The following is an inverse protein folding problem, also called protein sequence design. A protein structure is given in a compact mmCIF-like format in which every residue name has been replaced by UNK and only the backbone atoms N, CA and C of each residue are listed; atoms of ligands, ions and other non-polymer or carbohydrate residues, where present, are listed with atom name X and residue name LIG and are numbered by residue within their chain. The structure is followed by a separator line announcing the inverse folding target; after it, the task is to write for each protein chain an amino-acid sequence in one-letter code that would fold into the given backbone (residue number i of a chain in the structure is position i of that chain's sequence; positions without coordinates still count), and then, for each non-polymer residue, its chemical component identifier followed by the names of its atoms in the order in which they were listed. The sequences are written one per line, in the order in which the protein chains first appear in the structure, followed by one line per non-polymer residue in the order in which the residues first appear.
data_IF_348215663496
#
_entry.id   IF_348215663496
#
_cell.length_a   1.000
_cell.length_b   1.000
_cell.length_c   1.000
_cell.angle_alpha   90.00
_cell.angle_beta   90.00
_cell.angle_gamma   90.00
#
_symmetry.space_group_name_H-M   'P 1'
#
loop_
_entity.id
_entity.type
_entity.pdbx_description
1 polymer ?
#
# COMPACT_ATOMS: atom_id res chain seq x y z
N UNK A 1 -1.99 -10.58 -8.95
CA UNK A 1 -0.90 -9.99 -8.15
C UNK A 1 0.01 -9.52 -8.87
N UNK A 2 0.80 -8.21 -8.73
CA UNK A 2 1.30 -7.49 -9.47
C UNK A 2 2.80 -7.81 -9.01
N UNK A 3 3.22 -8.23 -7.67
CA UNK A 3 4.28 -8.77 -7.35
C UNK A 3 4.12 -9.57 -6.01
N UNK A 4 4.80 -10.54 -6.06
CA UNK A 4 4.31 -11.86 -4.56
C UNK A 4 5.83 -11.86 -4.21
N UNK A 5 6.26 -11.46 -3.37
CA UNK A 5 7.56 -11.20 -2.12
C UNK A 5 7.58 -12.11 -1.05
N UNK A 6 8.26 -13.21 -1.05
CA UNK A 6 8.28 -14.26 0.31
C UNK A 6 9.63 -14.20 0.85
N UNK A 7 10.20 -13.67 1.73
CA UNK A 7 11.36 -13.73 2.68
C UNK A 7 11.39 -14.27 3.96
N UNK A 8 12.26 -14.39 4.72
CA UNK A 8 12.19 -14.83 6.35
C UNK A 8 12.46 -13.69 7.13
N UNK A 9 12.91 -12.44 6.73
CA UNK A 9 13.04 -11.46 7.39
C UNK A 9 12.52 -10.00 7.23
N UNK A 10 13.26 -9.38 6.11
CA UNK A 10 13.14 -8.52 5.37
C UNK A 10 13.35 -8.28 4.08
N UNK A 11 12.37 -7.44 3.81
CA UNK A 11 12.60 -7.33 1.95
C UNK A 11 12.80 -5.99 1.60
N UNK A 12 13.96 -5.67 0.69
CA UNK A 12 13.93 -4.33 0.04
C UNK A 12 13.97 -3.93 -1.08
N UNK A 13 13.35 -3.65 -2.21
CA UNK A 13 12.96 -3.52 -3.59
C UNK A 13 13.47 -1.96 -4.26
N UNK A 14 15.19 -1.93 -5.03
CA UNK A 14 15.35 -0.84 -5.49
C UNK A 14 15.37 -0.65 -6.57
N UNK A 15 15.23 0.45 -7.30
CA UNK A 15 15.14 0.53 -9.04
C UNK A 15 13.91 -0.63 -9.95
N UNK A 16 12.80 -1.07 -9.33
CA UNK A 16 12.03 -1.85 -9.98
C UNK A 16 10.75 -0.92 -10.40
N UNK A 17 9.90 -1.44 -11.59
CA UNK A 17 8.63 -0.66 -11.58
C UNK A 17 7.73 -1.99 -11.98
N UNK A 18 6.10 -1.54 -10.95
CA UNK A 18 5.09 -2.57 -10.99
C UNK A 18 3.98 -2.02 -11.76
N UNK A 19 3.91 -2.73 -12.51
CA UNK A 19 2.31 -2.63 -13.27
C UNK A 19 1.00 -3.40 -12.20
N UNK A 20 0.29 -2.76 -11.76
CA UNK A 20 -0.97 -3.03 -11.10
C UNK A 20 -2.36 -2.35 -12.20
N UNK A 21 -2.78 -4.27 -12.25
CA UNK A 21 -3.73 -3.96 -13.50
C UNK A 21 -5.49 -4.71 -13.03
N UNK A 22 -5.52 -4.77 -11.71
CA UNK A 22 -7.16 -5.38 -11.33
C UNK A 22 -6.85 -5.44 -9.56
N UNK A 23 -8.29 -4.50 -9.77
CA UNK A 23 -8.78 -4.12 -8.38
C UNK A 23 -9.67 -5.00 -7.95
N UNK A 24 -8.55 -6.42 -7.87
CA UNK A 24 -9.58 -7.50 -6.80
C UNK A 24 -8.55 -7.90 -6.23
N UNK A 25 -8.42 -7.54 -4.70
CA UNK A 25 -8.40 -7.94 -3.75
C UNK A 25 -6.82 -8.12 -2.95
N UNK A 26 -5.73 -8.43 -4.06
CA UNK A 26 -4.65 -8.33 -3.65
C UNK A 26 -3.43 -7.65 -3.98
N UNK A 27 -3.30 -6.23 -3.94
CA UNK A 27 -2.25 -5.64 -4.60
C UNK A 27 -1.24 -5.39 -3.17
N UNK A 28 0.02 -5.54 -3.83
CA UNK A 28 1.67 -5.83 -2.88
C UNK A 28 1.17 -5.92 -1.56
N UNK A 29 0.26 -7.81 -1.41
CA UNK A 29 0.78 -8.18 -0.12
C UNK A 29 2.17 -8.94 -0.03
N UNK A 30 2.89 -8.29 0.88
CA UNK A 30 4.22 -8.83 1.27
C UNK A 30 3.39 -10.02 2.10
N UNK A 31 3.33 -11.85 1.70
CA UNK A 31 3.20 -12.36 2.60
C UNK A 31 3.96 -13.75 2.73
N UNK A 32 5.04 -13.94 3.83
CA UNK A 32 5.71 -15.26 4.20
C UNK A 32 4.03 -16.13 4.42
N UNK A 33 4.73 -16.86 3.74
CA UNK A 33 3.82 -18.47 4.18
C UNK A 33 4.66 -19.62 4.33
N UNK A 34 4.41 -19.72 5.92
CA UNK A 34 5.42 -20.51 6.50
C UNK A 34 4.33 -21.89 6.83
N UNK A 35 4.73 -22.82 6.35
CA UNK A 35 3.60 -23.78 5.94
C UNK A 35 3.14 -24.54 7.45
N UNK A 36 2.63 -24.11 8.25
CA UNK A 36 1.99 -24.83 9.27
C UNK A 36 0.66 -24.15 9.76
N UNK A 37 -0.41 -24.66 9.68
CA UNK A 37 -1.52 -24.66 10.43
C UNK A 37 -2.13 -23.41 11.33
N UNK A 38 -3.32 -23.56 10.41
CA UNK A 38 -3.87 -22.09 10.93
C UNK A 38 -3.58 -20.30 11.17
N UNK A 39 -3.86 -19.83 9.91
CA UNK A 39 -4.29 -18.35 10.09
C UNK A 39 -3.41 -17.40 10.11
N UNK A 40 -1.92 -17.73 10.37
CA UNK A 40 -1.04 -16.31 10.75
C UNK A 40 -0.26 -16.08 9.00
N UNK A 41 -1.12 -14.78 8.91
CA UNK A 41 -0.12 -14.08 7.63
C UNK A 41 0.51 -12.99 8.40
N UNK A 42 2.00 -13.61 8.52
CA UNK A 42 2.89 -12.74 8.60
C UNK A 42 3.36 -11.83 7.43
N UNK A 43 3.02 -10.57 7.97
CA UNK A 43 3.35 -9.52 6.93
C UNK A 43 4.68 -9.05 7.25
N UNK A 44 5.67 -9.24 6.77
CA UNK A 44 7.22 -8.71 6.92
C UNK A 44 7.75 -6.84 6.86
N UNK A 45 8.16 -6.46 7.09
CA UNK A 45 8.88 -5.45 7.21
C UNK A 45 9.19 -5.25 5.79
N UNK A 46 8.69 -4.37 4.54
CA UNK A 46 8.91 -4.26 3.40
C UNK A 46 8.70 -2.77 2.82
N UNK A 47 10.53 -2.47 2.65
CA UNK A 47 10.52 -1.08 2.13
C UNK A 47 11.10 -1.30 0.46
N UNK A 48 10.43 0.03 -0.19
CA UNK A 48 10.43 0.14 -1.93
C UNK A 48 11.24 1.72 -1.75
N UNK A 49 12.65 1.29 -2.62
CA UNK A 49 13.42 2.37 -3.04
C UNK A 49 13.65 2.82 -3.87
N UNK A 50 13.53 4.16 -4.62
CA UNK A 50 13.39 4.57 -6.14
C UNK A 50 12.31 3.75 -6.81
N UNK A 51 11.55 3.40 -7.13
CA UNK A 51 10.35 2.34 -7.25
C UNK A 51 9.43 2.87 -7.90
N UNK A 52 9.04 2.59 -9.18
CA UNK A 52 7.81 3.29 -9.91
C UNK A 52 6.65 2.24 -9.69
N UNK A 53 5.56 2.84 -9.56
CA UNK A 53 4.24 2.09 -9.24
C UNK A 53 3.04 2.82 -10.80
N UNK A 54 2.89 1.72 -11.27
CA UNK A 54 1.93 2.27 -12.48
C UNK A 54 0.68 1.79 -12.29
N UNK A 55 -0.20 2.60 -12.35
CA UNK A 55 -1.27 2.06 -12.21
C UNK A 55 -2.86 1.99 -12.89
N UNK A 56 -3.14 0.76 -13.47
CA UNK A 56 -4.52 1.17 -14.30
C UNK A 56 -5.36 0.03 -13.77
N UNK A 57 -6.37 1.04 -13.51
CA UNK A 57 -7.52 1.11 -12.88
C UNK A 57 -9.07 0.45 -13.82
N UNK A 58 -9.55 -0.55 -13.68
CA UNK A 58 -11.14 -0.52 -13.82
C UNK A 58 -12.08 0.41 -14.08
N UNK A 59 -12.60 1.85 -14.11
CA UNK A 59 -13.42 3.08 -13.83
C UNK A 59 -14.65 2.27 -13.64
N UNK A 60 -14.77 1.33 -14.38
CA UNK A 60 -16.28 0.62 -14.10
C UNK A 60 -16.91 0.20 -12.45
N UNK A 61 -15.25 -0.22 -12.01
CA UNK A 61 -15.75 -0.92 -11.02
C UNK A 61 -15.03 0.17 -9.36
N UNK A 62 -16.47 0.44 -8.49
CA UNK A 62 -16.27 1.54 -7.71
C UNK A 62 -16.48 0.50 -6.00
N UNK A 63 -15.63 0.67 -4.98
CA UNK A 63 -14.61 1.68 -4.90
C UNK A 63 -13.50 1.15 -5.50
N UNK A 64 -13.00 2.90 -6.04
CA UNK A 64 -11.35 2.36 -6.34
C UNK A 64 -10.45 1.50 -5.86
N UNK A 65 -9.53 0.93 -6.76
CA UNK A 65 -8.71 0.08 -6.22
C UNK A 65 -7.46 1.13 -5.20
N UNK A 66 -6.53 -0.23 -4.16
CA UNK A 66 -5.46 0.81 -3.24
C UNK A 66 -4.51 -0.21 -3.85
N UNK A 67 -3.49 0.67 -3.53
CA UNK A 67 -1.86 0.15 -3.77
C UNK A 67 -1.63 -0.51 -2.61
N UNK A 68 -1.82 -0.50 -1.27
CA UNK A 68 -1.31 -1.22 -0.23
C UNK A 68 -2.25 -1.83 0.34
N UNK A 69 -2.21 -2.99 1.44
CA UNK A 69 -3.29 -3.21 2.07
C UNK A 69 -2.62 -4.20 3.29
N UNK A 70 -2.02 -3.19 4.47
CA UNK A 70 -1.31 -3.74 5.09
C UNK A 70 -2.23 -4.12 6.80
N UNK A 71 -1.71 -5.40 6.92
CA UNK A 71 -2.51 -6.35 8.43
C UNK A 71 -1.67 -6.01 9.21
N UNK A 72 -1.65 -5.85 10.51
CA UNK A 72 -1.08 -5.62 11.26
C UNK A 72 -2.09 -5.72 12.83
N UNK A 73 -1.94 -6.90 13.78
CA UNK A 73 -2.61 -6.90 14.89
C UNK A 73 -2.29 -6.46 16.26
N UNK A 74 -0.99 -6.55 16.28
CA UNK A 74 -0.44 -5.33 17.34
C UNK A 74 0.69 -4.51 17.31
N UNK A 75 0.61 -3.95 18.20
CA UNK A 75 1.54 -2.73 18.15
C UNK A 75 3.12 -3.26 18.32
N UNK A 76 3.49 -4.30 18.87
CA UNK A 76 4.60 -4.99 19.13
C UNK A 76 5.51 -5.52 17.85
N UNK A 77 4.41 -5.94 16.92
CA UNK A 77 5.21 -6.48 15.38
C UNK A 77 5.66 -5.15 14.53
N UNK A 78 6.91 -5.63 14.48
CA UNK A 78 8.01 -4.73 13.96
C UNK A 78 7.26 -4.69 11.87
N UNK A 79 6.63 -4.75 11.77
CA UNK A 79 5.74 -5.14 10.38
C UNK A 79 5.28 -3.52 9.55
N UNK A 80 5.45 -3.47 8.53
CA UNK A 80 5.20 -1.70 7.83
C UNK A 80 5.59 -2.06 6.42
N UNK A 81 4.85 -0.95 5.78
CA UNK A 81 5.35 -0.86 4.32
C UNK A 81 5.66 0.84 3.80
N UNK A 82 6.78 0.57 3.17
CA UNK A 82 7.67 2.11 3.30
C UNK A 82 8.37 2.55 1.98
N UNK A 83 7.77 3.21 0.90
CA UNK A 83 7.88 4.06 0.24
C UNK A 83 9.20 4.89 -0.04
N UNK A 84 9.88 4.89 -0.10
CA UNK A 84 10.87 5.60 -0.45
C UNK A 84 11.72 6.61 -1.80
N UNK A 85 11.39 7.52 -2.19
CA UNK A 85 12.13 8.52 -3.69
C UNK A 85 11.63 7.60 -4.63
N UNK A 86 10.08 6.90 -4.35
CA UNK A 86 9.86 6.30 -5.90
C UNK A 86 8.65 7.19 -6.59
N UNK A 87 7.72 6.71 -7.51
CA UNK A 87 6.79 7.71 -8.34
C UNK A 87 5.45 6.60 -8.38
N UNK A 88 4.43 7.10 -7.97
CA UNK A 88 2.81 6.78 -8.45
C UNK A 88 2.00 7.26 -9.05
N UNK A 89 2.04 6.60 -10.65
CA UNK A 89 1.38 7.13 -11.67
C UNK A 89 0.55 6.56 -11.98
N UNK A 90 -0.57 6.95 -13.32
CA UNK A 90 -1.50 6.15 -13.55
C UNK A 90 -2.42 6.85 -14.66
N UNK A 91 -3.34 6.11 -14.84
CA UNK A 91 -4.86 6.83 -15.65
C UNK A 91 -5.99 6.85 -15.17
N UNK A 92 -6.01 6.29 -14.06
CA UNK A 92 -7.04 6.30 -12.94
C UNK A 92 -7.31 6.37 -11.34
N UNK A 93 -8.33 6.57 -11.32
CA UNK A 93 -7.94 6.74 -9.63
C UNK A 93 -7.98 5.84 -8.77
N UNK A 94 -7.22 5.98 -7.82
CA UNK A 94 -6.66 5.03 -6.62
C UNK A 94 -6.29 5.45 -5.38
N UNK A 95 -6.29 4.73 -4.09
CA UNK A 95 -6.20 4.76 -2.94
C UNK A 95 -4.49 4.29 -3.04
N UNK A 96 -3.88 5.09 -1.88
CA UNK A 96 -2.51 4.84 -1.55
C UNK A 96 -2.60 3.82 -0.74
N UNK A 97 -3.86 3.44 -0.03
CA UNK A 97 -3.95 1.95 1.26
C UNK A 97 -4.63 1.81 1.66
N UNK A 98 -4.84 0.81 1.91
CA UNK A 98 -6.50 0.34 2.69
C UNK A 98 -5.82 -0.39 4.04
N UNK A 99 -6.57 -0.16 5.19
CA UNK A 99 -6.72 -0.96 6.00
C UNK A 99 -6.73 -2.24 6.25
N UNK A 100 -6.41 -3.48 6.43
CA UNK A 100 -6.84 -4.69 6.68
C UNK A 100 -6.43 -5.24 8.15
N UNK A 101 -6.06 -4.44 9.16
CA UNK A 101 -5.95 -4.22 10.67
C UNK A 101 -6.07 -3.51 11.71
N UNK A 102 -5.99 -3.38 12.52
CA UNK A 102 -6.09 -2.48 13.58
C UNK A 102 -4.92 -1.49 13.71
N UNK A 103 -3.78 -2.42 13.87
CA UNK A 103 -2.15 -1.10 13.52
C UNK A 103 -1.51 -1.02 11.98
N UNK A 104 -2.40 -0.95 11.12
CA UNK A 104 -1.54 -1.14 9.53
C UNK A 104 -1.03 -0.11 9.76
N UNK A 105 0.37 -0.27 8.81
CA UNK A 105 1.51 0.81 8.97
C UNK A 105 1.91 1.42 7.45
N UNK A 106 1.66 2.27 7.19
CA UNK A 106 1.86 2.35 5.35
C UNK A 106 2.35 3.40 5.39
N UNK A 107 3.90 3.72 4.75
CA UNK A 107 4.70 5.05 4.84
C UNK A 107 5.03 5.18 2.98
N UNK A 108 4.27 6.50 2.78
CA UNK A 108 5.36 7.58 1.25
C UNK A 108 5.44 8.57 2.21
N UNK A 109 7.36 8.61 1.48
CA UNK A 109 8.35 9.26 1.78
C UNK A 109 8.86 9.92 0.79
N UNK A 110 8.94 11.15 0.51
CA UNK A 110 9.46 11.63 -1.07
C UNK A 110 9.17 10.90 -1.93
N UNK A 111 7.73 10.29 -2.11
CA UNK A 111 7.44 9.63 -3.36
C UNK A 111 6.78 10.70 -3.95
N UNK A 112 6.92 10.74 -5.49
CA UNK A 112 6.02 11.92 -6.35
C UNK A 112 4.77 11.35 -6.43
N UNK A 113 3.43 11.77 -6.43
CA UNK A 113 1.98 11.57 -6.10
C UNK A 113 1.48 12.08 -7.33
N UNK A 114 1.30 11.64 -8.37
CA UNK A 114 0.25 12.01 -9.77
C UNK A 114 -1.37 12.40 -9.16
N UNK A 115 -1.46 12.90 -10.13
CA UNK A 115 -3.17 12.83 -9.96
C UNK A 115 -4.56 11.78 -9.76
N UNK A 116 -3.64 10.26 -10.40
CA UNK A 116 -3.97 9.23 -10.50
C UNK A 116 -4.44 8.89 -8.62
N UNK A 117 -3.78 9.14 -7.86
CA UNK A 117 -4.09 9.25 -6.58
C UNK A 117 -4.79 10.04 -5.70
N UNK A 118 -6.29 9.77 -5.46
CA UNK A 118 -7.49 10.33 -4.99
C UNK A 118 -7.34 11.22 -3.73
N UNK A 119 -8.03 12.08 -3.48
CA UNK A 119 -7.27 13.16 -2.74
C UNK A 119 -7.68 13.05 -1.34
N UNK A 120 -8.71 11.78 -0.81
CA UNK A 120 -8.85 11.39 0.28
C UNK A 120 -7.53 10.33 0.62
N UNK A 121 -7.27 9.44 -0.22
CA UNK A 121 -5.47 8.96 -0.41
C UNK A 121 -5.50 7.48 0.13
N UNK A 122 -6.57 7.53 1.31
CA UNK A 122 -6.78 6.25 1.91
C UNK A 122 -7.98 5.90 2.19
N UNK A 123 -8.23 4.50 2.14
CA UNK A 123 -9.77 4.35 2.79
C UNK A 123 -9.51 2.89 3.71
N UNK A 124 -10.71 2.70 4.59
CA UNK A 124 -11.34 1.54 5.38
C UNK A 124 -12.30 0.70 4.90
N UNK A 125 -12.21 0.83 3.55
CA UNK A 125 -13.65 -0.45 3.48
C UNK A 125 -13.58 -1.93 3.71
N UNK A 126 -12.20 -2.09 3.70
CA UNK A 126 -12.11 -3.70 4.06
C UNK A 126 -11.47 -4.54 5.68
N UNK A 127 -11.88 -3.13 6.61
CA UNK A 127 -11.78 -3.47 8.08
C UNK A 127 -12.54 -2.42 9.05
N UNK A 128 -13.35 -3.01 8.90
CA UNK A 128 -14.67 -2.34 10.16
C UNK A 128 -14.30 -2.15 11.79
N UNK A 129 -12.98 -2.92 11.66
CA UNK A 129 -12.00 -2.38 13.13
C UNK A 129 -12.12 -0.74 13.68
N UNK A 130 -11.93 -0.67 14.37
CA UNK A 130 -11.02 0.72 15.46
C UNK A 130 -10.05 1.16 14.57
N UNK A 131 -10.27 2.47 13.50
CA UNK A 131 -8.81 3.03 12.89
C UNK A 131 -7.96 3.88 13.47
N UNK A 132 -8.21 3.66 14.67
CA UNK A 132 -7.48 4.65 16.28
C UNK A 132 -5.99 4.54 16.13
N UNK A 133 -5.85 3.36 15.69
CA UNK A 133 -4.11 2.81 15.92
C UNK A 133 -3.32 2.53 14.62
N UNK A 134 -4.08 3.31 13.65
CA UNK A 134 -3.72 3.11 12.55
C UNK A 134 -2.36 4.12 12.09
N UNK A 135 -1.50 3.64 11.23
CA UNK A 135 -0.06 4.52 10.84
C UNK A 135 -0.27 4.67 9.14
N UNK A 136 -1.00 5.45 8.67
CA UNK A 136 -1.04 6.02 7.05
C UNK A 136 -0.41 7.24 7.12
N UNK A 137 0.47 7.00 6.62
CA UNK A 137 1.60 8.41 6.50
C UNK A 137 2.04 9.28 5.10
N UNK A 138 2.10 10.24 4.50
CA UNK A 138 2.89 10.93 3.72
C UNK A 138 3.83 11.61 4.25
N UNK A 139 5.42 11.83 3.72
CA UNK A 139 6.06 12.86 4.30
C UNK A 139 6.88 13.15 2.76
N UNK A 140 6.27 14.64 2.92
CA UNK A 140 7.52 15.45 1.71
C UNK A 140 7.32 14.71 0.44
N UNK A 141 6.19 14.57 0.12
CA UNK A 141 5.59 13.98 -1.10
C UNK A 141 5.51 15.07 -2.00
N UNK A 142 6.16 15.04 -2.93
CA UNK A 142 5.69 16.02 -3.90
C UNK A 142 4.87 15.58 -4.85
N UNK A 143 3.90 16.50 -6.18
CA UNK A 143 3.22 16.20 -7.42
C UNK A 143 1.30 16.81 -6.71
N UNK A 144 0.43 16.66 -7.76
CA UNK A 144 -0.63 16.59 -7.96
C UNK A 144 -1.31 15.99 -6.80
N UNK A 145 -1.51 14.79 -6.82
CA UNK A 145 -1.98 13.66 -5.88
C UNK A 145 -1.42 13.50 -4.52
N UNK A 146 -0.15 14.41 -4.03
CA UNK A 146 -0.29 14.58 -2.78
C UNK A 146 -0.65 16.04 -1.96
N UNK A 147 -1.62 16.72 -2.80
CA UNK A 147 -2.43 17.98 -2.53
C UNK A 147 -4.04 16.59 -1.74
N UNK A 148 -3.99 16.65 -0.55
CA UNK A 148 -4.96 16.67 -0.18
C UNK A 148 -6.41 17.45 0.24
N UNK A 149 -5.72 18.55 -0.56
CA UNK A 149 -7.43 19.39 -0.56
C UNK A 149 -7.94 19.82 -1.78
N UNK A 150 -7.53 19.30 -2.57
CA UNK A 150 -8.07 18.89 -4.01
C UNK A 150 -9.70 18.31 -3.49
N UNK A 151 -10.67 19.18 -4.30
CA UNK A 151 -11.67 18.25 -4.24
C UNK A 151 -12.62 17.62 -5.60
#
# INVERSE_FOLDING_TARGET
VAAFVAADNKVAVHHCAFLVTKVDITTMSVTSKVPSTSSSVVQLPFSMYNCEIFVVSDKRVKPYGSITAHHRENADENTGYVFIRGKVYGIDDVYLGRAKGPYSRVIFAKTYLSKTVVPNGWTNWSYDGSTKDLYHAEYKCPGPGADRQRT
#
